data_IF_715727502650
#
_entry.id   IF_715727502650
#
_cell.length_a   1.000
_cell.length_b   1.000
_cell.length_c   1.000
_cell.angle_alpha   90.00
_cell.angle_beta   90.00
_cell.angle_gamma   90.00
#
_symmetry.space_group_name_H-M   'P 1'
#
loop_
_entity.id
_entity.type
_entity.pdbx_description
1 polymer ?
#
# COMPACT_ATOMS: atom_id res chain seq x y z
N UNK A 1 57.75 -27.66 -9.58
CA UNK A 1 56.26 -27.55 -10.15
C UNK A 1 55.34 -28.15 -9.89
N UNK A 2 55.18 -28.86 -8.58
CA UNK A 2 54.05 -29.42 -8.30
C UNK A 2 52.41 -28.02 -7.71
N UNK A 3 53.40 -26.71 -6.78
CA UNK A 3 52.71 -25.76 -6.61
C UNK A 3 51.96 -25.09 -7.75
N UNK A 4 52.61 -25.16 -9.00
CA UNK A 4 52.13 -24.16 -10.12
C UNK A 4 51.14 -24.69 -10.69
N UNK A 5 50.95 -25.46 -10.87
CA UNK A 5 50.09 -26.75 -11.22
C UNK A 5 48.71 -26.19 -10.58
N UNK A 6 48.71 -26.55 -8.86
CA UNK A 6 47.90 -26.11 -8.22
C UNK A 6 47.06 -24.56 -8.37
N UNK A 7 48.42 -23.89 -8.18
CA UNK A 7 47.83 -22.43 -8.29
C UNK A 7 46.92 -22.37 -9.96
N UNK A 8 47.28 -22.60 -10.97
CA UNK A 8 46.87 -23.49 -12.65
C UNK A 8 45.33 -23.79 -12.56
N UNK A 9 45.29 -24.74 -11.63
CA UNK A 9 44.06 -25.24 -11.82
C UNK A 9 43.13 -24.54 -11.01
N UNK A 10 43.13 -23.88 -9.63
CA UNK A 10 42.63 -23.36 -9.00
C UNK A 10 42.14 -22.07 -9.77
N UNK A 11 42.96 -21.24 -10.38
CA UNK A 11 42.14 -20.18 -11.30
C UNK A 11 41.97 -20.43 -11.96
N UNK A 12 41.71 -21.56 -13.32
CA UNK A 12 40.77 -22.16 -13.76
C UNK A 12 39.08 -22.70 -13.28
N UNK A 13 39.14 -23.13 -12.00
CA UNK A 13 38.00 -23.26 -11.61
C UNK A 13 37.45 -22.45 -11.00
N UNK A 14 38.12 -21.56 -10.53
CA UNK A 14 37.68 -19.84 -9.78
C UNK A 14 36.98 -18.84 -11.54
N UNK A 15 38.36 -18.76 -12.19
CA UNK A 15 37.54 -18.52 -13.98
C UNK A 15 36.47 -18.97 -14.69
N UNK A 16 36.20 -20.08 -14.19
CA UNK A 16 35.35 -21.19 -14.62
C UNK A 16 33.90 -21.22 -13.54
N UNK A 17 33.91 -20.25 -12.88
CA UNK A 17 32.67 -20.14 -11.79
C UNK A 17 32.22 -21.02 -10.79
N UNK A 18 33.15 -22.29 -10.34
CA UNK A 18 33.19 -23.01 -9.55
C UNK A 18 33.03 -22.76 -7.87
N UNK A 19 33.00 -21.41 -8.02
CA UNK A 19 32.70 -20.80 -6.47
C UNK A 19 31.98 -19.46 -6.62
N UNK A 20 30.89 -19.84 -7.40
CA UNK A 20 29.69 -18.73 -7.42
C UNK A 20 28.65 -19.64 -6.66
N UNK A 21 27.88 -18.59 -5.63
CA UNK A 21 26.90 -19.02 -4.94
C UNK A 21 26.13 -20.16 -4.93
N UNK A 22 26.29 -20.81 -4.12
CA UNK A 22 24.89 -22.49 -4.56
C UNK A 22 23.52 -22.07 -4.62
N UNK A 23 23.06 -21.00 -4.21
CA UNK A 23 21.45 -20.57 -4.21
C UNK A 23 21.37 -20.32 -5.55
N UNK A 24 22.18 -20.04 -6.17
CA UNK A 24 21.53 -19.76 -7.52
C UNK A 24 20.96 -20.85 -8.70
N UNK A 25 19.65 -20.63 -9.17
CA UNK A 25 19.48 -21.17 -9.95
C UNK A 25 19.55 -21.05 -11.29
N UNK A 26 20.50 -21.95 -12.01
CA UNK A 26 20.86 -21.74 -13.64
C UNK A 26 19.48 -21.61 -14.57
N UNK A 27 18.76 -20.87 -15.13
CA UNK A 27 18.13 -21.12 -16.02
C UNK A 27 18.03 -22.09 -17.00
N UNK A 28 17.42 -22.44 -17.91
CA UNK A 28 18.10 -22.83 -19.36
C UNK A 28 16.76 -23.36 -19.94
N UNK A 29 16.37 -23.13 -21.13
CA UNK A 29 15.42 -23.18 -22.27
C UNK A 29 15.32 -22.41 -23.14
N UNK A 30 14.22 -22.69 -24.32
CA UNK A 30 14.35 -21.37 -25.55
C UNK A 30 13.24 -20.94 -25.32
N UNK A 31 13.09 -19.79 -25.05
CA UNK A 31 12.19 -18.43 -25.26
C UNK A 31 11.95 -17.94 -26.31
N UNK A 32 10.96 -17.16 -26.54
CA UNK A 32 10.69 -16.00 -27.80
C UNK A 32 10.43 -14.50 -26.72
N UNK A 33 10.63 -13.46 -28.16
CA UNK A 33 10.11 -11.88 -27.39
C UNK A 33 8.22 -12.09 -27.48
N UNK A 34 7.95 -11.09 -27.06
CA UNK A 34 6.22 -10.64 -27.17
C UNK A 34 5.88 -11.27 -28.79
N UNK A 35 6.62 -10.77 -30.08
CA UNK A 35 6.34 -10.83 -31.42
C UNK A 35 6.77 -12.57 -31.64
N UNK A 36 7.26 -13.31 -31.07
CA UNK A 36 7.53 -14.20 -31.42
C UNK A 36 8.36 -14.48 -32.74
N UNK A 37 9.16 -13.21 -33.08
CA UNK A 37 10.23 -13.16 -33.86
C UNK A 37 11.67 -13.45 -33.61
N UNK A 38 11.80 -13.49 -32.34
CA UNK A 38 13.06 -13.90 -32.23
C UNK A 38 13.31 -14.82 -30.71
N UNK A 39 13.75 -16.03 -31.28
CA UNK A 39 14.13 -17.11 -30.37
C UNK A 39 15.20 -16.98 -28.90
N UNK A 40 14.95 -16.73 -28.13
CA UNK A 40 16.03 -16.73 -27.00
C UNK A 40 16.78 -18.14 -26.50
N UNK A 41 18.02 -18.87 -26.72
CA UNK A 41 18.09 -19.87 -26.27
C UNK A 41 18.84 -19.89 -25.32
N UNK A 42 18.84 -20.34 -23.73
CA UNK A 42 19.71 -20.34 -23.03
C UNK A 42 20.09 -21.53 -22.32
N UNK A 43 21.50 -22.06 -22.77
CA UNK A 43 22.27 -23.02 -22.86
C UNK A 43 23.76 -23.38 -22.16
N UNK A 44 23.86 -23.82 -21.01
CA UNK A 44 25.09 -23.90 -20.70
C UNK A 44 25.82 -22.65 -20.57
N UNK A 45 24.73 -21.98 -19.33
CA UNK A 45 24.91 -20.44 -18.87
C UNK A 45 25.12 -19.54 -19.77
N UNK A 46 24.54 -19.71 -21.15
CA UNK A 46 24.93 -19.07 -22.63
C UNK A 46 23.70 -18.52 -23.46
N UNK A 47 23.47 -17.47 -23.95
CA UNK A 47 22.64 -17.03 -24.50
C UNK A 47 22.66 -17.06 -26.08
N UNK A 48 22.03 -17.69 -26.88
CA UNK A 48 22.44 -17.59 -28.20
C UNK A 48 20.97 -16.76 -28.93
N UNK A 49 20.29 -16.09 -29.49
CA UNK A 49 19.34 -15.25 -30.27
C UNK A 49 19.36 -15.52 -31.71
N UNK A 50 18.17 -16.29 -32.00
CA UNK A 50 17.98 -16.59 -33.11
C UNK A 50 16.64 -15.78 -33.95
N UNK A 51 16.99 -15.54 -35.16
CA UNK A 51 15.79 -14.59 -36.47
C UNK A 51 15.53 -15.30 -37.25
N UNK A 52 14.73 -15.70 -37.44
CA UNK A 52 14.50 -16.51 -38.71
C UNK A 52 14.80 -17.89 -38.43
N UNK A 53 15.43 -18.39 -37.71
CA UNK A 53 15.83 -19.93 -37.13
C UNK A 53 17.84 -19.55 -37.45
N UNK A 54 18.16 -17.88 -38.07
CA UNK A 54 19.71 -17.87 -38.22
C UNK A 54 20.25 -17.35 -36.93
N UNK A 55 21.37 -17.97 -36.47
CA UNK A 55 21.79 -17.01 -35.24
C UNK A 55 22.37 -16.11 -35.58
N UNK A 56 21.74 -15.05 -34.61
CA UNK A 56 22.03 -13.19 -35.42
C UNK A 56 23.12 -12.75 -33.57
N UNK A 57 23.29 -13.39 -32.81
CA UNK A 57 24.03 -12.30 -31.69
C UNK A 57 23.87 -13.85 -30.64
N UNK A 58 24.95 -13.35 -29.87
CA UNK A 58 25.46 -14.81 -28.74
C UNK A 58 26.26 -13.76 -27.31
N UNK A 59 25.73 -14.22 -26.24
CA UNK A 59 26.21 -13.77 -25.02
C UNK A 59 27.80 -13.43 -24.66
N UNK A 60 27.96 -12.14 -24.15
CA UNK A 60 29.44 -11.93 -24.06
C UNK A 60 30.90 -13.21 -23.75
N UNK A 61 32.07 -13.43 -24.27
CA UNK A 61 32.83 -14.38 -23.87
C UNK A 61 32.45 -13.93 -22.01
N UNK A 62 32.85 -14.36 -21.41
CA UNK A 62 33.16 -14.05 -19.72
C UNK A 62 32.10 -14.14 -19.02
N UNK A 63 31.28 -13.67 -19.51
CA UNK A 63 29.93 -13.78 -18.88
C UNK A 63 29.25 -14.92 -18.85
N UNK A 64 28.16 -15.59 -17.29
CA UNK A 64 27.77 -16.89 -17.30
C UNK A 64 26.12 -15.94 -17.14
N UNK A 65 25.69 -16.27 -17.72
CA UNK A 65 23.84 -15.78 -17.92
C UNK A 65 23.35 -16.95 -16.56
N UNK A 66 22.29 -16.29 -15.77
CA UNK A 66 22.01 -17.05 -14.46
C UNK A 66 20.22 -17.03 -15.13
N UNK A 67 19.87 -16.32 -16.16
CA UNK A 67 18.56 -16.61 -16.39
C UNK A 67 18.04 -14.30 -17.17
N UNK A 68 16.96 -15.26 -18.46
CA UNK A 68 16.52 -14.41 -19.52
C UNK A 68 14.98 -13.81 -18.93
N UNK A 69 14.96 -12.18 -19.28
CA UNK A 69 13.47 -12.00 -19.43
C UNK A 69 13.11 -11.28 -20.79
N UNK A 70 12.26 -11.18 -21.15
CA UNK A 70 12.13 -10.47 -22.73
C UNK A 70 10.83 -9.56 -22.07
N UNK A 71 10.16 -8.56 -21.97
CA UNK A 71 9.66 -7.63 -21.81
C UNK A 71 9.89 -6.16 -22.22
N UNK A 72 9.06 -5.57 -22.60
CA UNK A 72 8.89 -4.02 -22.71
C UNK A 72 9.22 -3.23 -21.53
N UNK A 73 10.80 -3.02 -21.32
CA UNK A 73 10.62 -2.20 -19.90
C UNK A 73 10.73 -0.59 -19.72
N UNK A 74 10.58 -0.12 -21.00
CA UNK A 74 10.93 1.18 -21.03
C UNK A 74 9.14 1.39 -21.82
N UNK A 75 8.57 0.98 -22.22
CA UNK A 75 7.09 0.94 -22.61
C UNK A 75 7.19 1.83 -23.75
N UNK A 76 7.75 1.44 -24.76
CA UNK A 76 8.59 2.13 -26.31
C UNK A 76 7.50 1.06 -27.17
N UNK A 77 6.79 -0.07 -26.75
CA UNK A 77 6.12 -1.12 -27.48
C UNK A 77 6.52 -2.31 -28.11
N UNK A 78 7.78 -2.17 -27.65
CA UNK A 78 9.23 -3.54 -27.94
C UNK A 78 9.83 -3.82 -26.97
N UNK A 79 9.70 -5.44 -27.06
CA UNK A 79 10.70 -5.83 -26.00
C UNK A 79 12.05 -5.34 -25.99
N UNK A 80 12.66 -5.23 -24.94
CA UNK A 80 14.03 -5.58 -24.63
C UNK A 80 14.02 -6.85 -23.98
N UNK A 81 15.49 -7.61 -24.43
CA UNK A 81 15.98 -8.59 -23.53
C UNK A 81 16.97 -8.50 -22.42
N UNK A 82 16.45 -8.69 -21.14
CA UNK A 82 16.97 -8.67 -19.90
C UNK A 82 17.95 -9.25 -19.30
N UNK A 83 19.36 -9.78 -19.14
CA UNK A 83 20.04 -10.74 -18.96
C UNK A 83 20.59 -10.78 -17.72
N UNK A 84 20.02 -11.79 -16.31
CA UNK A 84 20.16 -11.76 -14.90
C UNK A 84 21.80 -12.39 -15.11
N UNK A 85 22.93 -11.57 -14.72
CA UNK A 85 24.28 -12.69 -15.27
C UNK A 85 25.49 -12.34 -14.25
N UNK A 86 26.42 -13.29 -14.48
CA UNK A 86 27.68 -12.98 -13.92
C UNK A 86 29.14 -12.77 -14.16
N UNK A 87 29.32 -12.11 -13.68
CA UNK A 87 30.86 -11.83 -15.09
C UNK A 87 32.20 -11.41 -13.57
N UNK A 88 33.36 -11.30 -14.04
CA UNK A 88 33.87 -11.10 -13.33
C UNK A 88 34.45 -9.41 -13.37
N UNK A 89 34.92 -8.71 -12.10
CA UNK A 89 34.80 -7.65 -12.12
C UNK A 89 33.46 -6.48 -11.81
N UNK A 90 33.46 -5.26 -11.69
CA UNK A 90 32.36 -4.81 -11.26
C UNK A 90 32.11 -3.89 -12.77
N UNK A 91 32.90 -3.26 -13.25
CA UNK A 91 32.80 -2.11 -13.93
C UNK A 91 33.03 -2.82 -15.89
N UNK A 92 34.17 -3.40 -15.66
CA UNK A 92 34.54 -4.13 -17.40
C UNK A 92 35.49 -2.71 -17.99
N UNK A 93 35.47 -3.05 -19.23
CA UNK A 93 35.89 -1.40 -20.03
C UNK A 93 35.80 -0.31 -20.04
N UNK A 94 34.61 -0.12 -19.69
CA UNK A 94 33.76 1.18 -19.12
C UNK A 94 33.84 1.27 -17.93
N UNK A 95 34.79 1.54 -17.08
CA UNK A 95 35.46 1.78 -15.54
C UNK A 95 35.19 3.26 -15.95
N UNK A 96 34.91 3.81 -14.51
CA UNK A 96 34.86 5.53 -14.37
C UNK A 96 36.62 6.01 -14.36
N UNK A 97 36.61 7.21 -14.97
CA UNK A 97 38.15 7.63 -14.57
C UNK A 97 38.98 7.91 -13.10
N UNK A 98 38.46 7.33 -12.21
CA UNK A 98 38.31 7.61 -10.97
C UNK A 98 38.90 5.67 -10.14
N UNK A 99 38.49 5.13 -11.30
CA UNK A 99 38.43 3.70 -10.53
C UNK A 99 40.02 3.13 -11.39
N UNK A 100 40.95 3.26 -10.56
CA UNK A 100 42.51 2.40 -10.94
C UNK A 100 42.38 1.06 -11.74
N UNK A 101 42.01 0.30 -11.05
CA UNK A 101 41.75 -1.40 -10.79
C UNK A 101 40.23 -1.68 -11.00
N UNK A 102 39.62 -2.57 -11.96
CA UNK A 102 38.35 -3.18 -11.33
C UNK A 102 38.81 -4.13 -10.11
N UNK A 103 37.51 -4.37 -10.04
CA UNK A 103 37.32 -5.89 -8.85
C UNK A 103 37.96 -7.13 -9.19
N UNK A 104 38.54 -8.20 -8.60
CA UNK A 104 38.70 -9.82 -9.51
C UNK A 104 37.96 -10.33 -8.34
N UNK A 105 36.62 -9.90 -8.43
CA UNK A 105 35.86 -11.52 -8.01
C UNK A 105 34.51 -11.11 -9.14
N UNK A 106 33.97 -12.25 -9.09
CA UNK A 106 32.44 -12.41 -9.77
C UNK A 106 31.27 -11.31 -9.06
N UNK A 107 30.39 -10.90 -9.60
CA UNK A 107 29.68 -10.08 -9.20
C UNK A 107 28.65 -9.95 -10.17
N UNK A 108 27.19 -10.05 -9.95
CA UNK A 108 26.14 -10.03 -10.47
C UNK A 108 25.64 -9.05 -11.29
N UNK A 109 25.03 -8.49 -12.43
CA UNK A 109 24.97 -7.71 -13.33
C UNK A 109 23.28 -8.32 -14.02
N UNK A 110 22.98 -7.05 -14.16
CA UNK A 110 21.52 -7.32 -15.17
C UNK A 110 21.88 -6.19 -16.89
N UNK A 111 22.10 -6.73 -17.75
CA UNK A 111 22.36 -6.36 -18.75
C UNK A 111 20.97 -6.65 -20.05
N UNK A 112 20.79 -5.04 -20.33
CA UNK A 112 19.58 -4.75 -21.28
C UNK A 112 19.89 -4.25 -23.18
N UNK A 113 19.16 -5.57 -23.73
CA UNK A 113 19.71 -5.38 -25.20
C UNK A 113 18.38 -4.59 -25.77
N UNK A 114 18.26 -4.57 -26.95
CA UNK A 114 17.40 -3.88 -27.69
C UNK A 114 17.31 -4.80 -29.50
N UNK A 115 16.05 -4.80 -29.80
CA UNK A 115 16.21 -5.27 -31.06
C UNK A 115 16.27 -4.63 -31.70
N UNK A 116 16.85 -4.32 -33.03
CA UNK A 116 16.65 -3.72 -33.99
C UNK A 116 17.75 -4.51 -35.15
N UNK A 117 15.91 -4.56 -36.00
CA UNK A 117 16.03 -5.12 -37.32
C UNK A 117 17.26 -6.03 -37.85
N UNK A 118 16.68 -7.41 -36.92
CA UNK A 118 17.50 -8.35 -36.77
C UNK A 118 18.90 -8.76 -36.49
N UNK A 119 19.15 -7.71 -35.57
CA UNK A 119 20.51 -7.19 -34.78
C UNK A 119 19.99 -6.54 -33.33
N UNK A 120 20.98 -7.47 -32.56
CA UNK A 120 21.10 -6.71 -30.75
C UNK A 120 21.85 -5.89 -30.33
N UNK A 121 21.27 -5.00 -29.83
CA UNK A 121 22.14 -4.08 -29.61
C UNK A 121 22.29 -3.54 -28.19
N UNK A 122 23.52 -3.31 -27.54
CA UNK A 122 23.24 -2.92 -25.98
C UNK A 122 22.64 -1.53 -25.54
N UNK A 123 21.49 -1.67 -24.89
CA UNK A 123 20.99 -0.17 -24.34
C UNK A 123 21.52 -0.19 -22.64
N UNK A 124 21.71 -1.29 -21.96
CA UNK A 124 22.04 -0.85 -20.82
C UNK A 124 23.03 -1.77 -19.98
N UNK A 125 24.16 -1.85 -19.27
CA UNK A 125 25.31 -2.80 -18.85
C UNK A 125 25.20 -1.90 -17.64
N UNK A 126 24.77 -2.68 -16.88
CA UNK A 126 24.73 -2.26 -15.05
C UNK A 126 26.74 -2.31 -14.67
N UNK A 127 26.75 -1.67 -14.05
CA UNK A 127 28.03 -1.89 -12.73
C UNK A 127 27.95 -3.15 -12.43
N UNK A 128 26.99 -2.83 -11.39
CA UNK A 128 26.38 -3.95 -10.32
C UNK A 128 25.04 -3.95 -10.29
N UNK A 129 24.17 -5.01 -9.69
CA UNK A 129 22.87 -4.48 -9.07
C UNK A 129 22.84 -3.84 -7.43
N UNK A 130 24.05 -3.82 -6.86
CA UNK A 130 23.97 -3.92 -5.28
C UNK A 130 23.73 -4.58 -4.24
N UNK A 131 22.84 -6.15 -5.09
CA UNK A 131 22.17 -6.38 -4.18
C UNK A 131 22.65 -8.24 -4.71
N UNK A 132 22.50 -9.48 -3.88
CA UNK A 132 22.46 -10.47 -4.56
C UNK A 132 20.65 -11.10 -5.30
N UNK A 133 21.09 -11.42 -6.38
CA UNK A 133 19.26 -12.09 -6.86
C UNK A 133 19.25 -13.36 -7.25
N UNK A 134 18.04 -13.99 -6.71
CA UNK A 134 17.69 -15.19 -7.11
C UNK A 134 16.64 -15.24 -8.41
N UNK A 135 16.08 -14.26 -7.99
CA UNK A 135 15.14 -14.33 -9.38
C UNK A 135 14.69 -12.98 -10.19
N UNK A 136 14.87 -12.57 -11.13
CA UNK A 136 14.38 -11.83 -11.93
C UNK A 136 12.90 -12.12 -12.84
N UNK A 137 11.98 -11.41 -12.52
CA UNK A 137 10.82 -11.24 -13.38
C UNK A 137 10.14 -9.87 -13.70
N UNK A 138 9.69 -9.60 -14.56
CA UNK A 138 8.61 -8.61 -14.91
C UNK A 138 7.39 -8.53 -14.31
N UNK A 139 6.41 -7.24 -13.65
CA UNK A 139 5.13 -7.86 -13.82
C UNK A 139 4.19 -7.92 -14.46
N UNK A 140 4.77 -8.02 -15.68
CA UNK A 140 3.63 -8.08 -17.06
C UNK A 140 3.32 -6.81 -17.62
N UNK A 141 2.58 -6.91 -18.66
CA UNK A 141 2.20 -5.83 -19.36
C UNK A 141 0.87 -4.85 -18.55
N UNK A 142 0.71 -4.94 -17.15
CA UNK A 142 -0.16 -4.62 -16.26
C UNK A 142 0.39 -2.93 -16.50
N UNK A 143 -0.25 -1.95 -16.87
CA UNK A 143 -0.30 -0.41 -17.25
C UNK A 143 -0.57 -0.26 -16.17
N UNK A 144 0.41 1.59 -15.74
CA UNK A 144 1.16 2.21 -16.30
C UNK A 144 2.74 1.73 -16.79
N UNK A 145 3.29 1.21 -16.25
CA UNK A 145 4.50 0.75 -15.85
C UNK A 145 5.15 -0.55 -16.01
N UNK A 146 5.74 -0.93 -16.33
CA UNK A 146 6.26 -2.26 -16.71
C UNK A 146 7.43 -1.90 -15.59
N UNK A 147 7.79 -2.74 -14.76
CA UNK A 147 8.05 -2.76 -13.91
C UNK A 147 9.08 -4.43 -13.25
N UNK A 148 10.37 -4.25 -13.17
CA UNK A 148 11.07 -5.34 -12.70
C UNK A 148 11.50 -5.65 -11.47
N UNK A 149 11.26 -7.09 -10.98
CA UNK A 149 11.15 -7.46 -9.74
C UNK A 149 12.13 -8.40 -9.44
N UNK A 150 12.93 -7.81 -8.43
CA UNK A 150 14.57 -8.65 -7.88
C UNK A 150 14.02 -9.37 -6.76
N UNK A 151 13.97 -10.69 -6.87
CA UNK A 151 14.22 -12.06 -5.61
C UNK A 151 15.45 -11.95 -4.56
N UNK A 152 15.72 -11.57 -3.78
CA UNK A 152 16.54 -11.85 -3.53
C UNK A 152 17.33 -12.92 -2.42
N UNK A 153 18.21 -13.34 -1.79
CA UNK A 153 17.94 -15.16 -1.59
C UNK A 153 17.52 -15.67 -0.02
N UNK A 154 17.60 -14.89 0.26
CA UNK A 154 16.75 -14.54 1.43
C UNK A 154 14.99 -14.61 1.46
N UNK A 155 14.78 -14.06 0.08
CA UNK A 155 13.20 -13.86 -0.38
C UNK A 155 12.75 -12.26 -0.05
N UNK A 156 13.63 -11.00 0.19
CA UNK A 156 13.38 -10.07 0.16
C UNK A 156 12.76 -9.89 -1.36
N UNK A 157 11.50 -8.65 -2.05
CA UNK A 157 11.70 -8.20 -3.19
C UNK A 157 11.69 -7.15 -3.32
N UNK A 158 12.58 -6.42 -4.08
CA UNK A 158 12.88 -5.56 -4.58
C UNK A 158 12.13 -5.08 -5.70
N UNK A 159 11.13 -3.96 -6.22
CA UNK A 159 10.62 -3.49 -7.25
C UNK A 159 12.03 -2.32 -7.49
N UNK A 160 11.82 -2.73 -9.00
CA UNK A 160 12.43 -1.16 -9.79
C UNK A 160 11.85 -0.71 -11.03
N UNK A 161 11.88 0.60 -11.31
CA UNK A 161 11.28 1.28 -12.59
C UNK A 161 12.20 1.28 -13.12
N UNK A 162 11.93 1.61 -14.99
CA UNK A 162 13.11 1.42 -15.80
C UNK A 162 13.06 3.47 -16.10
N UNK A 163 14.29 3.87 -16.13
CA UNK A 163 14.16 5.70 -16.04
C UNK A 163 15.48 6.11 -17.38
N UNK A 164 15.46 6.95 -18.10
CA UNK A 164 16.47 7.19 -19.12
C UNK A 164 17.78 6.49 -18.85
N UNK A 165 18.12 6.70 -17.45
CA UNK A 165 19.64 6.05 -17.16
C UNK A 165 19.87 4.65 -16.75
N UNK A 166 18.60 4.20 -16.49
CA UNK A 166 18.79 2.68 -15.96
C UNK A 166 17.46 2.41 -14.71
N UNK A 167 18.01 1.43 -13.59
CA UNK A 167 17.04 0.82 -12.94
C UNK A 167 16.91 1.87 -11.68
N UNK A 168 15.98 2.21 -11.43
CA UNK A 168 15.77 3.17 -10.10
C UNK A 168 14.86 2.19 -9.03
N UNK A 169 14.85 1.65 -7.70
CA UNK A 169 14.86 1.25 -6.92
C UNK A 169 13.03 2.10 -6.41
N UNK A 170 11.96 1.31 -6.39
CA UNK A 170 10.44 1.94 -5.75
C UNK A 170 11.04 1.48 -4.28
N UNK A 171 10.25 2.58 -3.68
CA UNK A 171 9.70 2.55 -2.19
C UNK A 171 8.78 1.34 -2.54
N UNK A 172 8.79 0.37 -1.28
CA UNK A 172 7.14 -0.41 -1.65
C UNK A 172 6.26 -0.79 -0.45
N UNK A 173 7.31 -0.20 0.69
CA UNK A 173 6.66 -0.02 1.93
C UNK A 173 5.64 0.93 2.13
N UNK A 174 4.76 0.86 2.33
CA UNK A 174 3.59 2.01 2.85
C UNK A 174 3.32 2.30 4.22
N UNK A 175 3.37 2.89 5.09
CA UNK A 175 2.83 3.38 6.41
C UNK A 175 1.99 3.86 6.28
N UNK A 176 0.71 2.90 7.43
CA UNK A 176 -0.87 3.58 7.92
C UNK A 176 -1.02 3.90 9.31
N UNK A 177 -1.36 5.21 9.34
CA UNK A 177 -1.30 5.61 10.80
C UNK A 177 -3.20 5.72 10.52
N UNK A 178 -3.84 4.79 11.83
CA UNK A 178 -5.47 5.38 11.76
C UNK A 178 -5.90 6.06 13.02
N UNK A 179 -7.15 6.60 12.83
CA UNK A 179 -7.20 7.44 14.27
C UNK A 179 -8.79 7.26 14.13
N UNK A 180 -8.89 6.77 15.69
CA UNK A 180 -10.30 6.64 15.68
C UNK A 180 -11.33 7.37 15.54
N UNK A 181 -12.35 7.51 16.05
CA UNK A 181 -13.87 8.46 16.21
C UNK A 181 -13.86 9.78 16.94
N UNK A 182 -13.29 10.83 15.86
CA UNK A 182 -13.78 11.90 15.98
C UNK A 182 -15.11 12.24 15.99
N UNK A 183 -15.50 12.36 17.36
CA UNK A 183 -16.66 12.53 17.96
C UNK A 183 -16.79 13.79 18.09
N UNK A 184 -17.04 15.28 17.83
CA UNK A 184 -17.00 16.39 17.91
C UNK A 184 -18.87 16.71 18.68
N UNK A 185 -18.45 16.63 20.39
CA UNK A 185 -19.39 17.08 21.00
C UNK A 185 -19.19 18.64 21.22
N UNK A 186 -20.64 19.04 21.92
CA UNK A 186 -20.90 20.58 22.03
C UNK A 186 -20.12 20.97 22.82
N UNK A 187 -19.13 20.64 23.82
CA UNK A 187 -17.90 21.43 24.62
C UNK A 187 -16.54 21.78 23.86
N UNK A 188 -16.43 20.81 22.74
CA UNK A 188 -15.80 20.41 22.00
C UNK A 188 -15.84 22.40 20.95
N UNK A 189 -16.53 21.32 20.31
CA UNK A 189 -16.41 22.98 18.65
C UNK A 189 -17.10 24.54 19.45
N UNK A 190 -17.53 24.50 21.20
CA UNK A 190 -17.64 25.44 21.53
C UNK A 190 -16.43 26.29 22.17
N UNK A 191 -15.49 25.18 22.57
CA UNK A 191 -13.85 25.66 22.90
C UNK A 191 -13.67 26.55 21.35
N UNK A 192 -13.33 25.64 20.02
CA UNK A 192 -13.00 25.72 19.01
C UNK A 192 -13.21 27.58 18.76
N UNK A 193 -14.61 27.70 18.54
CA UNK A 193 -15.26 28.98 18.10
C UNK A 193 -14.93 29.86 18.98
N UNK A 194 -14.61 29.64 20.27
CA UNK A 194 -13.80 30.50 21.33
C UNK A 194 -12.98 31.34 20.95
N UNK A 195 -11.81 30.42 20.46
CA UNK A 195 -10.41 30.72 20.13
C UNK A 195 -10.47 30.89 18.50
N UNK A 196 -11.55 31.91 17.98
CA UNK A 196 -11.33 32.39 16.84
C UNK A 196 -11.59 31.62 15.58
N UNK A 197 -12.45 30.23 15.98
CA UNK A 197 -12.58 29.22 15.29
C UNK A 197 -11.59 28.34 14.50
N UNK A 198 -10.58 28.68 15.31
CA UNK A 198 -9.36 27.78 15.44
C UNK A 198 -9.43 25.91 15.82
N UNK A 199 -9.76 25.30 14.75
CA UNK A 199 -9.63 24.20 15.32
C UNK A 199 -8.06 23.20 15.66
N UNK A 200 -6.81 23.60 15.29
CA UNK A 200 -5.64 23.23 14.90
C UNK A 200 -5.21 22.48 16.31
N UNK A 201 -5.75 22.99 17.28
CA UNK A 201 -5.51 22.37 18.85
C UNK A 201 -5.79 20.39 19.14
N UNK A 202 -6.50 20.13 18.27
CA UNK A 202 -7.21 18.96 18.26
C UNK A 202 -6.25 18.07 17.75
N UNK A 203 -4.93 18.81 16.62
CA UNK A 203 -4.54 17.77 16.09
C UNK A 203 -2.69 17.92 16.32
N UNK A 204 -2.23 19.05 17.14
CA UNK A 204 -0.78 18.88 17.56
C UNK A 204 -0.23 18.27 18.16
N UNK A 205 -0.80 17.78 19.15
CA UNK A 205 0.22 16.45 19.64
C UNK A 205 0.38 14.88 18.80
N UNK A 206 -0.66 15.16 17.73
CA UNK A 206 -0.25 13.61 16.54
C UNK A 206 0.44 14.68 14.88
N UNK A 207 0.13 15.47 15.39
CA UNK A 207 0.55 16.05 13.59
C UNK A 207 1.90 15.56 13.39
N UNK A 208 3.06 15.28 13.75
CA UNK A 208 4.01 14.35 13.54
C UNK A 208 4.30 13.45 12.90
N UNK A 209 3.81 12.43 13.89
CA UNK A 209 3.14 11.38 13.30
C UNK A 209 2.30 11.20 11.80
N UNK A 210 1.31 12.48 11.53
CA UNK A 210 0.89 11.92 10.63
C UNK A 210 1.59 12.40 9.53
N UNK A 211 2.90 13.54 9.36
CA UNK A 211 3.32 13.82 8.42
C UNK A 211 4.36 12.94 7.91
N UNK A 212 5.08 12.32 9.03
CA UNK A 212 5.97 10.66 8.90
C UNK A 212 5.20 9.46 8.10
N UNK A 213 4.15 9.55 8.45
CA UNK A 213 3.33 7.84 8.04
C UNK A 213 3.09 8.43 6.43
N UNK A 214 3.17 7.20 5.32
CA UNK A 214 2.48 7.11 3.70
C UNK A 214 0.95 7.86 3.97
N UNK A 215 0.20 7.11 4.60
CA UNK A 215 -1.22 7.51 4.64
C UNK A 215 -1.62 7.72 6.12
N UNK A 216 -2.35 8.66 6.27
CA UNK A 216 -3.17 9.05 7.54
C UNK A 216 -4.71 9.06 7.38
N UNK A 217 -5.34 8.80 8.33
CA UNK A 217 -6.45 8.09 8.16
C UNK A 217 -7.61 8.71 9.16
N UNK A 218 -8.94 9.33 9.81
CA UNK A 218 -8.88 9.45 10.46
C UNK A 218 -11.02 9.09 10.49
N UNK A 219 -11.67 8.51 11.50
CA UNK A 219 -12.88 8.11 11.05
C UNK A 219 -13.49 9.60 11.56
N UNK A 220 -14.23 10.69 10.81
CA UNK A 220 -15.30 11.76 11.15
C UNK A 220 -16.39 11.04 11.20
N UNK A 221 -16.70 11.04 12.61
CA UNK A 221 -18.32 10.03 12.74
C UNK A 221 -19.20 11.36 12.76
N UNK A 222 -19.11 12.74 13.00
CA UNK A 222 -20.45 13.67 13.03
C UNK A 222 -20.21 14.36 11.43
N UNK A 223 -21.30 14.84 11.01
CA UNK A 223 -21.33 15.49 9.58
C UNK A 223 -20.82 16.95 9.97
N UNK A 224 -20.21 17.24 9.07
CA UNK A 224 -19.83 18.43 8.62
C UNK A 224 -20.90 19.84 8.63
N UNK A 225 -21.00 20.79 8.77
CA UNK A 225 -21.83 21.84 8.26
C UNK A 225 -21.54 23.13 8.43
N UNK A 226 -21.99 24.23 7.38
CA UNK A 226 -20.99 25.64 7.45
C UNK A 226 -22.70 26.64 7.81
N UNK A 227 -23.65 26.18 8.62
CA UNK A 227 -24.31 27.27 9.11
C UNK A 227 -24.74 26.89 10.42
N UNK A 228 -23.97 28.05 10.98
CA UNK A 228 -24.22 28.09 12.82
C UNK A 228 -25.44 27.46 13.13
N UNK A 229 -26.43 28.04 12.62
CA UNK A 229 -27.43 26.83 13.21
C UNK A 229 -27.82 25.57 13.36
N UNK A 230 -26.98 24.85 12.48
CA UNK A 230 -27.32 23.24 12.10
C UNK A 230 -26.19 23.13 13.83
N UNK A 231 -24.94 23.44 14.48
CA UNK A 231 -24.41 23.54 15.29
C UNK A 231 -25.29 22.58 16.51
N UNK A 232 -24.90 21.23 16.61
CA UNK A 232 -25.18 20.35 17.16
C UNK A 232 -24.29 19.37 18.21
N UNK A 233 -24.44 18.51 19.05
CA UNK A 233 -24.02 17.50 19.37
C UNK A 233 -25.21 16.83 20.17
N UNK A 234 -24.67 15.42 21.10
CA UNK A 234 -25.70 14.37 21.29
C UNK A 234 -26.96 15.20 21.18
N UNK A 235 -28.29 14.50 21.22
CA UNK A 235 -28.13 13.01 20.31
C UNK A 235 -27.84 13.19 18.77
N UNK A 236 -28.15 14.81 17.95
CA UNK A 236 -27.86 14.96 16.81
C UNK A 236 -26.85 15.78 16.42
N UNK A 237 -25.75 15.31 15.75
CA UNK A 237 -24.84 16.43 15.84
C UNK A 237 -24.79 17.12 14.54
N UNK A 238 -23.78 18.33 14.48
CA UNK A 238 -23.51 18.90 13.15
C UNK A 238 -22.23 19.80 13.74
N UNK A 239 -21.27 19.40 13.04
CA UNK A 239 -20.17 19.72 13.65
C UNK A 239 -19.40 20.55 12.35
N UNK A 240 -18.69 22.00 12.77
CA UNK A 240 -18.51 22.95 12.54
C UNK A 240 -17.38 22.95 10.78
N UNK A 241 -17.50 23.39 9.83
CA UNK A 241 -16.78 22.73 8.82
C UNK A 241 -15.20 23.15 9.11
N UNK A 242 -14.99 24.24 10.31
CA UNK A 242 -13.98 24.50 10.23
C UNK A 242 -13.05 23.39 11.45
N UNK A 243 -13.55 22.34 11.78
CA UNK A 243 -12.97 20.72 12.47
C UNK A 243 -12.86 20.26 11.15
N UNK A 244 -12.91 20.26 9.96
CA UNK A 244 -12.76 19.79 8.91
C UNK A 244 -11.81 20.28 8.14
N UNK A 245 -11.60 21.76 7.89
CA UNK A 245 -10.51 22.61 7.82
C UNK A 245 -9.36 21.96 8.52
N UNK A 246 -9.37 21.58 10.12
CA UNK A 246 -8.45 21.38 11.09
C UNK A 246 -7.20 19.75 10.37
N UNK A 247 -8.56 18.90 10.18
CA UNK A 247 -8.04 18.37 9.59
C UNK A 247 -7.58 17.97 8.30
N UNK A 248 -8.12 18.87 7.50
CA UNK A 248 -7.09 18.83 6.20
C UNK A 248 -5.59 19.13 6.58
N UNK A 249 -5.39 20.80 7.05
CA UNK A 249 -4.55 21.13 7.82
C UNK A 249 -3.56 20.69 8.21
N UNK A 250 -4.09 19.53 8.96
CA UNK A 250 -3.01 18.16 9.88
C UNK A 250 -2.48 17.54 9.11
N UNK A 251 -2.89 17.52 7.71
CA UNK A 251 -2.43 16.31 6.58
C UNK A 251 -2.85 14.75 6.43
N UNK A 252 -4.22 14.48 7.08
CA UNK A 252 -4.77 13.28 6.73
C UNK A 252 -5.60 13.14 5.08
N UNK A 253 -5.00 12.01 4.83
CA UNK A 253 -5.26 11.19 3.37
C UNK A 253 -6.61 10.94 3.37
N UNK A 254 -6.92 10.67 4.34
CA UNK A 254 -8.34 9.37 4.09
C UNK A 254 -9.04 9.94 5.35
N UNK A 255 -10.32 10.28 5.06
CA UNK A 255 -11.51 10.35 5.39
C UNK A 255 -12.60 9.33 5.68
N UNK A 256 -12.56 8.79 6.95
CA UNK A 256 -13.91 7.65 6.94
C UNK A 256 -15.19 8.14 7.18
N UNK A 257 -16.60 8.54 6.58
CA UNK A 257 -17.65 8.89 7.22
C UNK A 257 -18.64 8.19 7.06
N UNK A 258 -18.98 6.56 6.84
CA UNK A 258 -19.90 5.71 7.18
C UNK A 258 -20.09 5.73 8.56
N UNK A 259 -20.76 6.18 9.27
CA UNK A 259 -21.25 6.20 10.64
C UNK A 259 -22.51 6.11 11.11
N UNK A 260 -23.18 5.96 12.55
CA UNK A 260 -24.41 5.81 13.03
C UNK A 260 -24.91 7.48 12.81
N UNK A 261 -23.93 8.37 12.83
CA UNK A 261 -24.28 9.87 13.10
C UNK A 261 -24.26 10.80 11.56
N UNK A 262 -23.87 9.82 10.64
CA UNK A 262 -23.95 10.49 9.34
C UNK A 262 -25.14 11.22 8.72
N UNK A 263 -25.95 11.07 8.76
CA UNK A 263 -27.23 11.06 8.74
C UNK A 263 -27.91 12.18 9.49
N UNK A 264 -27.40 12.68 10.73
CA UNK A 264 -27.86 13.47 11.43
C UNK A 264 -28.12 15.02 10.80
N UNK A 265 -27.69 15.29 10.04
CA UNK A 265 -28.06 16.43 9.28
C UNK A 265 -28.55 16.18 7.95
N UNK A 266 -29.57 15.03 7.76
CA UNK A 266 -29.89 14.51 6.33
C UNK A 266 -28.94 14.31 5.44
N UNK A 267 -29.67 14.41 4.05
CA UNK A 267 -28.78 14.25 2.70
C UNK A 267 -28.20 15.65 2.92
N UNK A 268 -28.13 16.42 2.95
CA UNK A 268 -27.44 17.72 2.47
C UNK A 268 -26.15 17.82 4.10
N UNK A 269 -26.46 17.36 4.50
CA UNK A 269 -25.32 17.62 5.83
C UNK A 269 -24.11 16.32 4.77
N UNK A 270 -24.39 14.82 4.49
CA UNK A 270 -24.04 14.44 4.05
C UNK A 270 -23.25 14.59 2.57
N UNK A 271 -23.56 15.30 1.62
CA UNK A 271 -23.48 16.21 0.37
C UNK A 271 -22.54 16.86 0.93
N UNK A 272 -22.70 17.80 2.23
CA UNK A 272 -21.77 18.79 2.01
C UNK A 272 -20.54 18.35 2.56
N UNK A 273 -20.42 17.21 3.59
CA UNK A 273 -19.21 16.25 4.36
C UNK A 273 -18.42 15.71 3.13
N UNK A 274 -18.79 15.28 2.06
CA UNK A 274 -18.11 14.84 0.79
C UNK A 274 -17.30 15.67 -0.17
N UNK A 275 -18.71 16.60 -0.71
CA UNK A 275 -17.63 17.82 -1.17
C UNK A 275 -16.63 18.86 -0.05
N UNK A 276 -16.75 19.08 1.28
CA UNK A 276 -16.06 19.67 1.56
C UNK A 276 -14.66 19.22 1.31
N UNK A 277 -14.38 17.50 2.00
CA UNK A 277 -13.29 17.05 1.69
C UNK A 277 -12.42 16.69 0.39
N UNK A 278 -13.45 16.41 -0.51
CA UNK A 278 -12.99 15.94 -1.55
C UNK A 278 -12.16 16.97 -2.93
N UNK A 279 -13.46 18.28 -2.51
CA UNK A 279 -12.96 19.41 -3.33
C UNK A 279 -11.41 20.17 -2.21
N UNK A 280 -10.79 19.65 -1.42
CA UNK A 280 -9.56 20.03 -0.66
C UNK A 280 -8.36 19.12 -1.13
N UNK A 281 -8.83 18.15 -1.83
CA UNK A 281 -7.34 17.02 -1.69
C UNK A 281 -8.12 15.82 -0.68
N UNK A 282 -8.47 15.54 -0.20
CA UNK A 282 -8.80 14.75 1.30
C UNK A 282 -9.56 13.69 0.51
N UNK A 283 -9.56 12.10 0.54
CA UNK A 283 -10.42 10.73 0.08
C UNK A 283 -11.28 11.14 0.89
N UNK A 284 -12.60 10.83 0.71
CA UNK A 284 -13.87 10.86 1.63
C UNK A 284 -14.33 9.65 1.12
N UNK A 285 -14.42 8.91 1.76
CA UNK A 285 -15.30 7.25 1.93
C UNK A 285 -16.91 6.65 2.52
N UNK A 286 -17.06 5.83 1.96
CA UNK A 286 -18.33 5.49 2.93
C UNK A 286 -19.80 6.11 2.51
N UNK A 287 -19.56 7.54 2.33
CA UNK A 287 -20.71 8.30 1.68
C UNK A 287 -20.65 8.62 0.38
N UNK A 288 -21.40 8.92 -0.63
CA UNK A 288 -21.95 9.79 -1.93
C UNK A 288 -22.92 10.49 -1.32
N UNK A 289 -22.64 11.25 -2.98
CA UNK A 289 -23.58 12.62 -2.90
C UNK A 289 -24.73 12.40 -3.47
N UNK A 290 -25.80 12.98 -4.05
CA UNK A 290 -27.02 12.77 -4.57
C UNK A 290 -26.75 12.51 -6.41
N UNK A 291 -26.15 13.54 -6.66
CA UNK A 291 -25.43 12.68 -7.95
C UNK A 291 -24.48 11.90 -8.47
N UNK A 292 -24.13 11.25 -7.07
CA UNK A 292 -23.08 9.91 -7.40
C UNK A 292 -23.54 8.44 -7.37
N UNK A 293 -24.89 8.36 -7.59
CA UNK A 293 -25.93 7.32 -7.99
C UNK A 293 -25.11 6.11 -8.66
N UNK A 294 -24.15 6.37 -9.14
CA UNK A 294 -22.94 5.35 -9.80
C UNK A 294 -21.53 5.04 -9.48
N UNK A 295 -21.68 5.82 -7.99
CA UNK A 295 -20.53 5.40 -7.22
C UNK A 295 -19.60 3.96 -7.04
N UNK A 296 -18.54 3.87 -7.16
CA UNK A 296 -17.75 2.55 -7.04
C UNK A 296 -17.89 2.77 -5.25
N UNK A 297 -18.12 1.39 -4.75
CA UNK A 297 -18.46 1.50 -3.06
C UNK A 297 -17.15 1.24 -2.36
N UNK A 298 -15.79 1.95 -3.22
CA UNK A 298 -14.43 1.95 -2.84
C UNK A 298 -13.94 2.80 -3.54
N UNK A 299 -12.80 3.58 -2.83
CA UNK A 299 -12.02 4.24 -3.34
C UNK A 299 -10.22 3.50 -3.74
N UNK A 300 -9.96 3.59 -4.83
CA UNK A 300 -8.17 3.10 -5.04
C UNK A 300 -7.36 4.16 -5.04
N UNK A 301 -6.60 4.31 -3.91
CA UNK A 301 -5.42 5.11 -3.43
C UNK A 301 -4.49 4.51 -3.84
N UNK A 302 -3.84 5.06 -4.48
CA UNK A 302 -2.16 4.83 -5.07
C UNK A 302 -0.89 5.38 -3.96
N UNK A 303 -0.40 4.69 -3.39
CA UNK A 303 0.48 5.10 -2.64
C UNK A 303 2.20 4.18 -2.74
N UNK A 304 3.40 4.78 -3.05
CA UNK A 304 4.64 3.77 -3.59
C UNK A 304 4.40 2.92 -4.46
N UNK A 305 3.54 3.08 -5.62
CA UNK A 305 3.11 2.51 -6.67
C UNK A 305 2.57 0.87 -6.07
N UNK A 306 1.98 0.99 -4.89
CA UNK A 306 0.70 -0.12 -4.68
C UNK A 306 -0.56 0.26 -4.70
N UNK A 307 -1.59 -0.29 -5.21
CA UNK A 307 -3.03 0.36 -5.01
C UNK A 307 -3.71 -0.94 -4.10
N UNK A 308 -4.23 0.49 -3.22
CA UNK A 308 -5.18 -0.35 -1.93
C UNK A 308 -6.53 0.45 -2.62
N UNK A 309 -7.40 -0.46 -2.62
CA UNK A 309 -9.20 -0.73 -2.38
C UNK A 309 -9.65 -0.07 -0.71
N UNK A 310 -9.79 1.09 -0.68
CA UNK A 310 -10.39 1.47 0.83
C UNK A 310 -11.53 1.54 0.92
N UNK A 311 -12.62 0.70 1.50
CA UNK A 311 -13.79 0.71 1.53
C UNK A 311 -14.09 1.42 3.30
N UNK A 312 -15.42 1.83 3.52
CA UNK A 312 -15.76 2.21 4.52
C UNK A 312 -17.31 2.34 4.74
N UNK A 313 -17.66 1.26 5.74
CA UNK A 313 -19.43 0.72 6.11
C UNK A 313 -19.70 0.97 7.37
N UNK A 314 -20.76 1.55 7.55
CA UNK A 314 -21.70 1.17 8.98
C UNK A 314 -22.47 0.43 9.03
N UNK A 315 -22.89 -0.16 10.08
CA UNK A 315 -23.60 -0.89 11.02
C UNK A 315 -25.21 -0.37 11.07
N UNK A 316 -25.46 0.57 10.41
CA UNK A 316 -26.80 1.43 10.41
C UNK A 316 -26.75 3.29 10.89
N UNK A 317 -27.66 3.71 10.77
CA UNK A 317 -27.65 5.02 10.94
C UNK A 317 -28.78 5.76 11.68
N UNK A 318 -28.65 5.38 13.11
CA UNK A 318 -29.35 5.44 14.05
C UNK A 318 -30.81 6.02 14.07
N UNK A 319 -31.17 4.80 12.65
CA UNK A 319 -32.72 4.79 12.27
C UNK A 319 -33.20 6.09 11.55
N UNK A 320 -32.05 6.55 11.32
CA UNK A 320 -32.25 7.66 10.37
C UNK A 320 -32.00 7.05 9.05
N UNK A 321 -33.58 7.20 8.14
CA UNK A 321 -33.73 6.55 6.44
C UNK A 321 -32.89 7.36 5.74
N UNK A 322 -32.13 6.39 4.80
CA UNK A 322 -31.25 7.14 3.47
C UNK A 322 -32.27 7.79 2.62
N UNK A 323 -32.06 8.19 2.24
CA UNK A 323 -33.06 8.94 0.63
C UNK A 323 -33.56 7.83 0.04
N UNK A 324 -33.95 7.45 -0.38
CA UNK A 324 -35.39 6.55 -1.40
C UNK A 324 -34.12 6.49 -2.85
N UNK A 325 -33.96 8.41 -3.14
CA UNK A 325 -33.40 8.44 -4.74
C UNK A 325 -31.83 8.26 -4.37
N UNK A 326 -31.50 7.92 -3.49
CA UNK A 326 -29.67 7.72 -3.66
C UNK A 326 -29.90 6.80 -2.73
N UNK A 327 -30.13 5.34 -2.57
CA UNK A 327 -29.92 4.39 -1.40
C UNK A 327 -27.93 4.34 -1.20
N UNK A 328 -27.52 4.54 -1.82
CA UNK A 328 -25.91 4.59 -2.04
C UNK A 328 -25.18 5.19 -1.29
N UNK A 329 -26.03 6.49 -0.82
CA UNK A 329 -25.62 7.48 -0.22
C UNK A 329 -24.98 7.32 1.43
N UNK A 330 -25.21 6.73 1.85
CA UNK A 330 -24.38 5.90 2.93
C UNK A 330 -24.01 4.39 2.21
N UNK A 331 -23.06 3.76 2.92
CA UNK A 331 -22.49 2.28 2.79
C UNK A 331 -22.72 1.32 4.08
N UNK A 332 -23.52 0.75 3.64
CA UNK A 332 -24.34 0.01 5.24
C UNK A 332 -23.94 -1.65 4.92
N UNK A 333 -23.63 -1.89 6.40
CA UNK A 333 -23.00 -3.29 6.40
C UNK A 333 -24.23 -4.25 6.81
N UNK A 334 -25.07 -3.96 5.41
CA UNK A 334 -26.70 -5.00 5.66
C UNK A 334 -26.73 -6.14 4.84
N UNK A 335 -25.88 -6.71 4.14
CA UNK A 335 -26.00 -7.23 2.39
C UNK A 335 -24.85 -8.00 2.41
N UNK A 336 -24.71 -9.15 2.90
CA UNK A 336 -23.41 -10.16 2.64
C UNK A 336 -22.63 -10.37 1.32
N UNK A 337 -24.04 -10.38 0.59
CA UNK A 337 -23.65 -11.13 -0.75
C UNK A 337 -23.32 -9.29 -1.45
N UNK A 338 -23.29 -8.93 -1.48
CA UNK A 338 -23.48 -7.44 -1.80
C UNK A 338 -21.82 -7.28 -1.62
N UNK A 339 -21.88 -6.95 -0.27
CA UNK A 339 -20.12 -6.57 0.19
C UNK A 339 -19.37 -7.29 -0.26
N UNK A 340 -19.52 -8.87 -0.05
CA UNK A 340 -18.52 -9.77 -1.09
C UNK A 340 -18.11 -9.81 -1.98
N UNK A 341 -19.37 -8.93 -3.42
CA UNK A 341 -19.15 -8.79 -4.22
C UNK A 341 -18.44 -7.59 -4.84
N UNK A 342 -18.62 -6.78 -4.28
CA UNK A 342 -17.95 -5.48 -4.15
C UNK A 342 -16.34 -5.49 -4.17
N UNK A 343 -15.72 -6.51 -3.11
CA UNK A 343 -14.62 -6.66 -2.83
C UNK A 343 -13.84 -7.77 -3.40
N UNK A 344 -14.89 -8.60 -4.04
CA UNK A 344 -14.02 -9.54 -5.04
C UNK A 344 -13.63 -8.46 -6.38
N UNK A 345 -14.46 -7.36 -6.71
CA UNK A 345 -14.30 -6.27 -8.03
C UNK A 345 -13.33 -5.80 -7.59
N UNK A 346 -13.31 -5.33 -6.51
CA UNK A 346 -12.11 -4.12 -6.02
C UNK A 346 -10.49 -5.05 -5.92
N UNK A 347 -10.63 -6.52 -5.34
CA UNK A 347 -9.64 -7.50 -6.15
C UNK A 347 -8.78 -7.45 -7.13
N UNK A 348 -9.90 -7.45 -8.53
CA UNK A 348 -9.17 -7.13 -9.40
C UNK A 348 -8.50 -6.19 -10.36
N UNK A 349 -8.98 -4.79 -9.19
CA UNK A 349 -8.35 -3.51 -9.72
C UNK A 349 -7.53 -3.13 -8.76
N UNK A 350 -6.82 -3.54 -7.29
CA UNK A 350 -6.19 -3.85 -6.17
C UNK A 350 -5.56 -4.71 -5.67
N UNK A 351 -4.10 -4.00 -5.27
CA UNK A 351 -3.26 -5.16 -4.82
C UNK A 351 -3.34 -5.54 -3.49
N UNK A 352 -4.43 -4.38 -2.85
CA UNK A 352 -4.49 -4.63 -1.25
C UNK A 352 -5.89 -4.03 -1.12
N UNK A 353 -6.45 -4.74 0.26
CA UNK A 353 -7.99 -4.26 0.09
C UNK A 353 -7.96 -4.16 1.71
N UNK A 354 -8.30 -2.90 2.09
CA UNK A 354 -8.60 -2.47 3.68
C UNK A 354 -9.81 -2.01 3.77
N UNK A 355 -10.53 -2.27 4.50
CA UNK A 355 -12.20 -2.40 5.33
C UNK A 355 -12.08 -1.41 6.41
N UNK A 356 -12.42 -0.22 6.05
CA UNK A 356 -12.61 0.46 7.97
C UNK A 356 -13.92 0.62 8.33
N UNK A 357 -14.68 0.24 9.14
CA UNK A 357 -15.93 -0.24 9.46
C UNK A 357 -16.44 0.13 10.65
N UNK A 358 -17.85 0.99 10.96
CA UNK A 358 -18.44 1.72 12.43
C UNK A 358 -19.41 0.52 12.46
N UNK A 359 -18.93 -0.30 13.53
CA UNK A 359 -19.80 -1.34 13.90
C UNK A 359 -19.48 -1.91 15.50
N UNK A 360 -20.18 -2.76 16.02
CA UNK A 360 -20.75 -3.28 17.07
C UNK A 360 -21.56 -2.72 17.68
N UNK A 361 -21.03 -2.95 19.54
CA UNK A 361 -22.04 -2.18 20.73
C UNK A 361 -21.23 -1.55 21.42
N UNK A 362 -22.01 -0.15 21.28
CA UNK A 362 -21.03 1.13 22.34
C UNK A 362 -20.50 0.08 23.60
N UNK A 363 -19.54 1.25 24.00
CA UNK A 363 -19.29 0.77 25.52
C UNK A 363 -18.59 -1.14 25.92
N UNK A 364 -18.39 -1.88 25.15
CA UNK A 364 -18.26 -3.46 24.84
C UNK A 364 -16.82 -3.35 24.37
N UNK A 365 -16.27 -3.89 25.43
CA UNK A 365 -15.23 -4.12 25.70
C UNK A 365 -14.54 -5.50 24.70
N UNK A 366 -15.58 -6.60 24.34
CA UNK A 366 -15.41 -7.66 23.42
C UNK A 366 -16.09 -7.33 22.44
N UNK A 367 -15.61 -7.56 20.98
CA UNK A 367 -16.22 -7.71 20.13
C UNK A 367 -17.21 -8.95 19.93
N UNK A 368 -18.71 -8.29 19.30
CA UNK A 368 -19.99 -8.76 19.36
C UNK A 368 -20.30 -9.91 18.36
N UNK A 369 -21.39 -10.45 18.31
CA UNK A 369 -21.77 -11.42 17.38
C UNK A 369 -21.92 -10.80 16.04
N UNK A 370 -22.18 -9.53 16.31
CA UNK A 370 -22.29 -8.68 14.76
C UNK A 370 -20.76 -8.80 14.80
N UNK A 371 -20.45 -8.05 15.13
CA UNK A 371 -18.72 -7.86 14.44
C UNK A 371 -17.79 -9.23 14.31
N UNK A 372 -18.07 -10.36 15.19
CA UNK A 372 -17.69 -11.60 14.94
C UNK A 372 -18.36 -12.32 13.52
N UNK A 373 -19.24 -11.81 13.52
CA UNK A 373 -20.09 -12.90 11.72
C UNK A 373 -19.78 -11.74 10.87
N UNK A 374 -19.34 -10.16 10.53
CA UNK A 374 -18.68 -9.65 9.49
C UNK A 374 -17.17 -10.16 9.68
N UNK A 375 -16.20 -10.23 10.51
CA UNK A 375 -15.36 -10.60 10.51
C UNK A 375 -14.49 -11.89 10.27
N UNK A 376 -15.82 -12.58 9.69
CA UNK A 376 -15.77 -13.77 9.25
C UNK A 376 -15.94 -13.64 7.83
N UNK A 377 -16.98 -12.77 6.78
CA UNK A 377 -17.61 -12.56 6.02
C UNK A 377 -16.28 -12.01 5.58
N UNK A 378 -15.49 -10.84 5.75
CA UNK A 378 -13.97 -10.37 5.51
C UNK A 378 -12.84 -11.28 5.62
N UNK A 379 -13.08 -12.24 5.94
CA UNK A 379 -11.93 -13.01 6.22
C UNK A 379 -11.75 -13.66 4.69
N UNK A 380 -13.55 -14.66 4.75
CA UNK A 380 -13.62 -15.34 3.65
C UNK A 380 -13.26 -14.48 2.19
N UNK A 381 -14.24 -12.82 2.10
CA UNK A 381 -13.72 -12.25 0.59
C UNK A 381 -12.07 -12.34 0.82
N UNK A 382 -11.27 -12.47 1.69
CA UNK A 382 -9.97 -11.95 1.68
C UNK A 382 -9.74 -10.63 1.78
N UNK A 383 -10.15 -10.00 2.53
CA UNK A 383 -9.43 -8.90 2.75
C UNK A 383 -8.71 -8.56 3.40
N UNK A 384 -7.70 -7.91 3.43
CA UNK A 384 -6.19 -8.11 4.02
C UNK A 384 -5.97 -7.09 5.56
N UNK A 385 -6.66 -5.79 5.44
CA UNK A 385 -6.98 -5.10 6.91
C UNK A 385 -8.45 -4.87 7.29
N UNK A 386 -8.42 -5.29 8.37
CA UNK A 386 -9.83 -4.53 8.84
C UNK A 386 -9.79 -3.37 9.96
N UNK A 387 -10.55 -2.21 10.01
CA UNK A 387 -10.00 -1.29 11.44
C UNK A 387 -11.32 -0.64 11.71
N UNK A 388 -11.77 -1.11 13.16
CA UNK A 388 -13.24 -0.80 13.53
C UNK A 388 -13.31 0.33 14.16
N UNK A 389 -14.36 0.94 14.34
CA UNK A 389 -15.14 1.83 15.59
C UNK A 389 -15.93 2.34 15.47
N UNK A 390 -16.94 2.85 16.45
CA UNK A 390 -18.13 2.97 17.41
C UNK A 390 -17.82 2.53 18.76
N UNK A 391 -18.01 1.39 19.30
CA UNK A 391 -17.63 1.29 20.05
C UNK A 391 -17.42 1.90 21.26
N UNK A 392 -16.26 3.03 20.95
CA UNK A 392 -15.93 4.32 21.80
C UNK A 392 -15.07 3.73 22.66
N UNK A 393 -14.63 2.47 23.08
CA UNK A 393 -13.71 2.06 23.71
C UNK A 393 -12.57 1.11 22.99
N UNK A 394 -11.26 0.69 23.53
CA UNK A 394 -10.48 0.29 22.60
C UNK A 394 -11.08 -1.56 22.89
N UNK A 395 -10.97 -2.48 22.14
CA UNK A 395 -11.55 -3.60 21.58
C UNK A 395 -9.63 -4.31 21.19
N UNK A 396 -9.77 -5.81 21.57
CA UNK A 396 -8.67 -6.52 20.49
C UNK A 396 -8.19 -6.29 19.07
N UNK A 397 -6.81 -6.63 18.74
CA UNK A 397 -6.81 -6.66 17.69
C UNK A 397 -5.65 -7.44 17.60
N UNK A 398 -5.87 -8.68 16.54
CA UNK A 398 -4.99 -9.98 15.93
C UNK A 398 -4.69 -9.61 14.57
N UNK A 399 -3.89 -11.05 14.46
CA UNK A 399 -3.75 -11.47 13.02
C UNK A 399 -4.62 -12.68 12.42
N UNK A 400 -5.67 -12.44 12.04
CA UNK A 400 -6.32 -14.00 11.70
C UNK A 400 -5.49 -14.72 10.50
N UNK A 401 -5.99 -15.89 10.17
CA UNK A 401 -5.62 -16.76 9.68
C UNK A 401 -6.81 -17.77 8.90
N UNK A 402 -7.06 -17.91 7.31
CA UNK A 402 -7.95 -18.70 6.67
C UNK A 402 -7.28 -20.26 6.89
N UNK A 403 -7.61 -21.15 6.13
CA UNK A 403 -7.10 -22.05 6.04
C UNK A 403 -6.34 -22.65 4.80
N UNK A 404 -6.49 -21.91 3.91
CA UNK A 404 -5.68 -21.42 2.94
C UNK A 404 -4.47 -20.46 3.02
N UNK A 405 -4.20 -19.86 4.21
CA UNK A 405 -2.69 -19.01 4.60
C UNK A 405 -2.85 -17.77 4.41
N UNK A 406 -4.09 -16.96 4.19
CA UNK A 406 -4.49 -15.57 3.86
C UNK A 406 -4.53 -15.15 5.16
N UNK A 407 -3.88 -13.66 5.46
CA UNK A 407 -3.57 -13.42 6.65
C UNK A 407 -4.69 -11.94 6.46
N UNK A 408 -5.64 -11.92 7.26
CA UNK A 408 -6.17 -10.39 8.06
C UNK A 408 -6.05 -10.53 8.73
N UNK A 409 -5.16 -8.55 9.23
CA UNK A 409 -5.08 -8.40 10.38
C UNK A 409 -6.50 -7.49 10.53
N UNK A 410 -6.93 -7.32 11.78
CA UNK A 410 -7.99 -6.95 12.45
C UNK A 410 -7.86 -5.87 13.98
N UNK A 411 -8.11 -4.86 13.36
CA UNK A 411 -8.21 -4.26 15.09
C UNK A 411 -10.22 -4.08 15.36
N UNK A 412 -10.50 -4.59 16.11
CA UNK A 412 -12.14 -4.66 16.10
C UNK A 412 -12.69 -2.81 16.63
N UNK A 413 -11.82 -2.17 17.71
CA UNK A 413 -12.11 -1.19 17.70
C UNK A 413 -11.04 -0.48 18.23
N UNK A 414 -10.88 0.90 17.83
CA UNK A 414 -9.82 1.48 18.09
C UNK A 414 -9.81 2.95 18.94
N UNK A 415 -11.35 2.86 19.19
CA UNK A 415 -11.82 3.75 20.09
C UNK A 415 -11.53 5.09 20.04
N UNK A 416 -12.43 6.21 20.68
CA UNK A 416 -11.99 7.77 19.96
C UNK A 416 -10.84 8.04 20.01
N UNK A 417 -10.59 8.88 18.90
CA UNK A 417 -9.54 9.87 18.60
C UNK A 417 -9.93 11.07 19.47
N UNK A 418 -11.30 11.79 19.51
CA UNK A 418 -10.98 12.88 20.27
C UNK A 418 -12.76 12.74 20.65
N UNK A 419 -13.23 12.96 22.29
CA UNK A 419 -14.81 13.44 22.65
C UNK A 419 -14.99 13.86 23.60
N UNK A 420 -16.26 14.32 23.82
CA UNK A 420 -16.29 14.65 25.61
C UNK A 420 -16.81 13.83 26.27
N UNK A 421 -17.05 12.17 26.31
CA UNK A 421 -18.00 11.36 27.12
C UNK A 421 -16.47 11.34 28.23
N UNK A 422 -17.37 11.06 29.17
CA UNK A 422 -16.89 11.48 30.54
C UNK A 422 -16.75 9.86 30.87
N UNK A 423 -16.56 8.50 30.56
CA UNK A 423 -16.33 7.77 31.58
C UNK A 423 -14.54 7.15 30.77
N UNK A 424 -14.37 6.16 31.76
CA UNK A 424 -12.86 6.08 31.81
C UNK A 424 -12.63 5.42 30.87
N UNK A 425 -13.39 4.23 30.49
CA UNK A 425 -13.06 3.62 29.07
C UNK A 425 -13.24 4.80 27.87
N UNK A 426 -13.95 5.36 27.69
CA UNK A 426 -14.14 6.62 26.39
C UNK A 426 -12.96 7.22 26.58
N UNK A 427 -12.34 7.93 27.58
CA UNK A 427 -11.59 8.51 27.57
C UNK A 427 -9.96 7.60 26.37
N UNK A 428 -10.15 6.33 26.68
CA UNK A 428 -8.79 5.79 25.75
C UNK A 428 -9.31 5.56 24.92
N UNK A 429 -8.40 5.89 23.90
CA UNK A 429 -8.27 5.83 22.48
C UNK A 429 -7.12 4.69 22.21
N UNK A 430 -7.00 4.47 20.80
CA UNK A 430 -5.49 3.71 20.09
C UNK A 430 -5.64 4.59 18.47
N UNK A 431 -4.47 4.60 18.45
CA UNK A 431 -3.78 4.82 16.90
C UNK A 431 -3.19 3.36 16.17
N UNK A 432 -3.78 3.19 15.62
CA UNK A 432 -3.56 1.88 14.70
C UNK A 432 -2.86 2.08 13.68
N UNK A 433 -1.59 1.35 13.46
CA UNK A 433 0.01 1.72 13.09
C UNK A 433 0.28 0.58 12.31
N UNK A 434 0.15 0.46 10.83
CA UNK A 434 0.50 -0.94 10.28
C UNK A 434 1.42 -0.43 9.11
N UNK A 435 2.35 -1.25 8.55
CA UNK A 435 3.48 -1.00 7.56
C UNK A 435 3.28 -2.72 6.16
N UNK A 436 2.37 -2.34 4.71
CA UNK A 436 2.48 -2.96 4.07
C UNK A 436 3.49 -3.17 3.01
N UNK A 437 3.91 -3.70 3.29
CA UNK A 437 5.30 -4.29 1.66
C UNK A 437 4.99 -5.51 0.96
N UNK A 438 5.84 -5.39 -0.18
CA UNK A 438 5.67 -6.66 -0.97
C UNK A 438 7.14 -7.36 -0.72
N UNK A 439 6.36 -8.62 -0.45
CA UNK A 439 7.13 -9.75 0.19
C UNK A 439 7.31 -10.73 -1.14
N UNK A 440 7.86 -11.88 -1.15
CA UNK A 440 7.97 -12.89 -1.76
C UNK A 440 6.35 -13.60 -1.81
N UNK A 441 5.80 -13.44 -1.17
CA UNK A 441 3.88 -14.10 -1.13
C UNK A 441 3.25 -13.16 -1.61
N UNK A 442 3.52 -11.97 -1.91
CA UNK A 442 2.53 -11.20 -2.23
C UNK A 442 2.80 -9.73 -1.56
N UNK A 443 1.98 -8.86 -1.85
CA UNK A 443 1.32 -7.58 -0.29
C UNK A 443 1.21 -8.18 0.68
N UNK A 444 1.73 -7.99 2.04
CA UNK A 444 1.48 -8.36 3.56
C UNK A 444 1.48 -6.86 4.18
N UNK A 445 1.17 -7.24 5.07
CA UNK A 445 0.91 -6.89 6.55
C UNK A 445 2.70 -6.84 7.40
N UNK A 446 3.92 -6.36 7.57
CA UNK A 446 5.14 -6.81 7.73
C UNK A 446 5.06 -5.78 8.79
N UNK A 447 4.55 -4.95 9.32
CA UNK A 447 4.20 -4.30 11.11
C UNK A 447 2.99 -4.18 11.32
N UNK A 448 2.69 -3.86 12.57
CA UNK A 448 1.60 -3.72 12.85
C UNK A 448 1.23 -3.07 14.69
N UNK A 449 0.98 -1.98 14.85
CA UNK A 449 1.25 -2.45 16.10
C UNK A 449 -0.69 -0.87 16.58
N UNK A 450 -1.19 -1.17 18.09
CA UNK A 450 -2.32 -0.26 18.71
C UNK A 450 -1.69 1.00 19.54
N UNK A 451 -1.22 2.03 19.11
CA UNK A 451 -0.42 2.94 20.25
C UNK A 451 -1.53 3.62 21.25
N UNK A 452 -1.43 3.56 22.37
CA UNK A 452 -2.98 3.98 23.23
C UNK A 452 -2.66 5.80 23.17
N UNK A 453 -3.60 6.10 23.13
CA UNK A 453 -4.31 7.56 23.23
C UNK A 453 -4.97 7.69 24.24
N UNK A 454 -4.79 9.13 25.08
CA UNK A 454 -5.27 9.69 26.33
C UNK A 454 -6.14 10.94 25.71
N UNK A 455 -7.60 10.64 26.02
CA UNK A 455 -8.41 12.45 25.81
C UNK A 455 -8.37 13.23 26.76
N UNK A 456 -7.53 14.40 27.53
CA UNK A 456 -8.05 14.67 28.01
C UNK A 456 -8.09 16.25 28.06
N UNK A 457 -9.13 16.78 29.20
CA UNK A 457 -9.72 17.87 29.58
C UNK A 457 -8.74 18.46 30.28
N UNK A 458 -8.12 19.80 29.71
CA UNK A 458 -7.38 20.98 30.35
C UNK A 458 -8.36 22.05 30.77
N UNK A 459 -6.89 23.13 31.73
CA UNK A 459 -8.34 24.29 32.14
C UNK A 459 -8.60 25.06 30.83
N UNK A 460 -9.98 25.83 31.18
CA UNK A 460 -10.45 26.78 30.14
C UNK A 460 -11.31 26.00 29.09
N UNK A 461 -11.02 24.61 29.24
CA UNK A 461 -12.37 23.74 28.70
C UNK A 461 -11.70 22.86 27.47
N UNK A 462 -10.82 22.98 27.27
CA UNK A 462 -10.03 22.24 26.29
C UNK A 462 -9.74 20.87 25.73
N UNK A 463 -10.24 20.61 25.03
CA UNK A 463 -9.53 18.91 24.91
C UNK A 463 -8.34 18.72 24.02
N UNK A 464 -8.16 17.76 24.45
CA UNK A 464 -6.56 17.32 23.93
C UNK A 464 -6.44 15.82 23.75
N UNK A 465 -5.93 15.67 22.65
CA UNK A 465 -5.77 13.76 22.63
C UNK A 465 -4.04 13.47 22.62
N UNK A 466 -3.36 12.73 23.58
CA UNK A 466 -2.20 12.65 23.92
C UNK A 466 -1.22 11.29 23.54
N UNK A 467 -0.37 11.05 23.48
CA UNK A 467 0.36 9.90 23.26
C UNK A 467 0.63 9.54 24.74
N UNK A 468 0.20 7.98 25.24
CA UNK A 468 0.55 7.78 26.36
C UNK A 468 2.20 6.85 26.78
#
# INVERSE_FOLDING_TARGET
MALVSTGAILYLLWSGGAFLPRWIFWQSGSFYDSSESYEIVLQNKKVEILYGGVSVWNSPKGVKVQSVLSCDIDNDGMDELLLLCWKIGRYGEHRPYWVERDEKKWSQHIFVYEYENGKIKAKWMASDIGQDVAKMEGNGREAPFNRLLLTAPDGEISRFRWDYWGFTKEETAVSFVVFGDNLIHEPIYRYGLRQEADFAFLFENVKDVIAESDVAVINQETPLVDNPEQYGGYPRFGTPAQVGQAIVDAGFDVVTCATNHVLDRGGDGVCFTKEFFTSRGVTCIGIETMDGADGSPYEILVRNGTRFALFNYTYGTNGIRIPEDNPDMVHLLDDEERVMREIKEAKEEADFVIVFVHWGTEYEKQPDEFQQKWTQVFLDSKVDVVVGTHPHVLQPYEMLRDDNGHEMLIYYSIGNYISAQDEESCVKGGMAGFTVSLTAEGFRVTEYSLQPLTITRVEGGRYSTDFQ
#
